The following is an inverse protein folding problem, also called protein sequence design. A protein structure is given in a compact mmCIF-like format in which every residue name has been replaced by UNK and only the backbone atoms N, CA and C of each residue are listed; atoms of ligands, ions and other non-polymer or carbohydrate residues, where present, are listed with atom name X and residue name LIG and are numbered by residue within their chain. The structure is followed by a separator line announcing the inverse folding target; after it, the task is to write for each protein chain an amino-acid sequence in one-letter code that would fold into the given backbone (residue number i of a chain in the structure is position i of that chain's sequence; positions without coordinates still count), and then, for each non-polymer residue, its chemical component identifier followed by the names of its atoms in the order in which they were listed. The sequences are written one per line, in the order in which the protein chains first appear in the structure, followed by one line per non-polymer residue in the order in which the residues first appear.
data_IF_574028844143
#
_entry.id   IF_574028844143
#
_cell.length_a   1.000
_cell.length_b   1.000
_cell.length_c   1.000
_cell.angle_alpha   90.00
_cell.angle_beta   90.00
_cell.angle_gamma   90.00
#
_symmetry.space_group_name_H-M   'P 1'
#
loop_
_entity.id
_entity.type
_entity.pdbx_description
1 polymer ?
#
# COMPACT_ATOMS: atom_id res chain seq x y z
N UNK A 1 5.29 6.16 15.42
CA UNK A 1 5.53 4.98 15.65
C UNK A 1 6.81 4.28 15.20
N UNK A 2 6.96 3.11 15.31
CA UNK A 2 8.15 2.22 14.73
C UNK A 2 8.64 2.43 13.44
N UNK A 3 7.42 2.23 12.48
CA UNK A 3 8.12 2.64 10.97
C UNK A 3 7.89 3.62 10.38
N UNK A 4 7.49 4.97 11.33
CA UNK A 4 7.19 6.04 10.54
C UNK A 4 8.55 6.58 9.74
N UNK A 5 8.57 7.18 8.82
CA UNK A 5 9.28 7.61 7.55
C UNK A 5 10.03 6.57 7.38
N UNK A 6 10.09 5.26 7.32
CA UNK A 6 10.39 4.31 5.85
C UNK A 6 9.30 4.17 5.18
N UNK A 7 9.78 3.75 4.08
CA UNK A 7 9.22 3.09 2.58
C UNK A 7 9.16 1.69 2.37
N UNK A 8 8.15 1.45 2.11
CA UNK A 8 7.79 0.19 1.28
C UNK A 8 7.07 -0.27 0.26
N UNK A 9 7.31 -1.35 -0.82
CA UNK A 9 6.77 -1.54 -1.72
C UNK A 9 5.76 -2.69 -0.95
N UNK A 10 4.37 -2.58 -1.82
CA UNK A 10 3.51 -3.81 -1.55
C UNK A 10 3.01 -4.26 -3.36
N UNK A 11 3.26 -5.61 -3.45
CA UNK A 11 2.50 -6.19 -4.68
C UNK A 11 1.45 -6.74 -4.56
N UNK A 12 0.47 -6.54 -5.40
CA UNK A 12 -0.52 -6.88 -5.45
C UNK A 12 -1.64 -6.14 -4.46
N UNK A 13 -1.47 -4.93 -4.67
CA UNK A 13 -2.07 -4.13 -3.44
C UNK A 13 -3.05 -3.17 -4.00
N UNK A 14 -3.44 -3.49 -4.99
CA UNK A 14 -4.90 -2.91 -5.53
C UNK A 14 -5.96 -3.39 -5.14
N UNK A 15 -6.01 -4.46 -4.22
CA UNK A 15 -7.66 -5.39 -4.09
C UNK A 15 -6.92 -6.05 -2.38
N UNK A 16 -7.72 -7.02 -1.65
CA UNK A 16 -7.88 -7.57 -0.32
C UNK A 16 -6.80 -7.17 0.01
N UNK A 17 -5.72 -8.21 0.83
CA UNK A 17 -5.38 -8.56 1.69
C UNK A 17 -3.86 -7.24 1.66
N UNK A 18 -3.87 -7.33 0.23
CA UNK A 18 -2.07 -5.88 -0.07
C UNK A 18 -2.67 -4.81 0.37
N UNK A 19 -3.97 -4.50 -0.24
CA UNK A 19 -4.56 -3.53 -0.23
C UNK A 19 -4.79 -2.99 1.70
N UNK A 20 -5.10 -3.88 2.38
CA UNK A 20 -5.62 -3.61 3.76
C UNK A 20 -4.08 -3.08 4.74
N UNK A 21 -3.07 -4.39 3.81
CA UNK A 21 -1.47 -3.73 4.27
C UNK A 21 -1.00 -2.30 4.30
N UNK A 22 -1.34 -1.93 2.85
CA UNK A 22 -0.95 -0.98 2.17
C UNK A 22 -1.10 0.48 3.05
N UNK A 23 -2.86 0.18 3.40
CA UNK A 23 -3.41 1.12 3.66
C UNK A 23 -2.95 1.27 5.51
N UNK A 24 -2.73 0.45 6.44
CA UNK A 24 -2.50 0.09 7.53
C UNK A 24 -1.05 0.63 7.28
N UNK A 25 0.16 0.30 6.86
CA UNK A 25 1.41 0.69 6.73
C UNK A 25 1.46 2.37 6.44
N UNK A 26 0.50 2.76 5.81
CA UNK A 26 0.03 4.33 5.56
C UNK A 26 -0.12 5.03 6.37
N UNK A 27 -1.28 4.73 7.36
CA UNK A 27 -1.59 4.87 8.58
C UNK A 27 -0.48 5.13 9.48
N UNK A 28 0.31 4.43 9.65
CA UNK A 28 1.58 3.97 10.62
C UNK A 28 3.14 4.99 10.22
N UNK A 29 2.21 5.92 8.92
CA UNK A 29 3.41 6.76 8.53
C UNK A 29 4.54 6.71 7.81
N UNK A 30 4.22 5.17 7.10
CA UNK A 30 5.08 4.60 5.74
C UNK A 30 4.71 5.09 4.48
N UNK A 31 6.21 5.75 3.66
CA UNK A 31 5.55 6.07 2.42
C UNK A 31 4.93 4.31 1.79
N UNK A 32 3.78 4.64 1.03
CA UNK A 32 3.93 3.02 0.31
C UNK A 32 3.88 3.52 -1.00
N UNK A 33 4.24 2.14 -2.09
CA UNK A 33 3.95 1.94 -3.12
C UNK A 33 3.57 0.70 -3.76
N UNK A 34 2.21 1.59 -4.29
CA UNK A 34 1.71 0.53 -4.72
C UNK A 34 1.50 -0.51 -6.00
N UNK A 35 2.36 -1.81 -6.07
CA UNK A 35 2.18 -2.45 -7.36
C UNK A 35 1.17 -3.30 -7.30
N UNK A 36 1.06 -3.48 -8.82
CA UNK A 36 -0.42 -4.00 -9.65
C UNK A 36 -0.18 -4.46 -10.60
N UNK A 37 -1.03 -5.32 -11.48
CA UNK A 37 -1.22 -5.77 -12.52
C UNK A 37 -1.61 -5.06 -13.23
N UNK A 38 -3.38 -5.09 -13.71
CA UNK A 38 -3.93 -4.35 -14.56
C UNK A 38 -5.08 -3.97 -14.05
N UNK A 39 -4.78 -3.78 -12.51
CA UNK A 39 -6.45 -2.91 -12.17
C UNK A 39 -5.51 -1.58 -11.54
N UNK A 40 -5.84 -0.78 -13.14
CA UNK A 40 -5.42 0.74 -12.19
C UNK A 40 -6.40 1.36 -11.57
N UNK A 41 -7.45 1.29 -11.49
CA UNK A 41 -8.90 1.94 -10.94
C UNK A 41 -8.24 1.66 -9.45
N UNK A 42 -8.53 0.69 -8.90
CA UNK A 42 -8.54 0.09 -7.53
C UNK A 42 -7.57 0.34 -7.45
N UNK A 43 -6.08 0.33 -7.68
CA UNK A 43 -4.79 0.60 -7.87
C UNK A 43 -4.29 2.42 -7.18
N UNK A 44 -5.47 3.05 -7.54
CA UNK A 44 -4.75 4.94 -7.98
C UNK A 44 -6.56 4.85 -6.32
N UNK A 45 -7.01 3.90 -5.98
CA UNK A 45 -8.00 4.04 -4.79
C UNK A 45 -7.51 3.83 -3.36
N UNK A 46 -6.41 2.89 -3.65
CA UNK A 46 -5.65 2.20 -2.63
C UNK A 46 -4.56 3.69 -1.72
#
# INVERSE_FOLDING_TARGET
MALEGKHALITGSSRGIGRGIAVALAENGVKVAVHYFENDGAAKET
#
